data_IF_828317367612
#
_entry.id   IF_828317367612
#
_cell.length_a   1.000
_cell.length_b   1.000
_cell.length_c   1.000
_cell.angle_alpha   90.00
_cell.angle_beta   90.00
_cell.angle_gamma   90.00
#
_symmetry.space_group_name_H-M   'P 1'
#
loop_
_entity.id
_entity.type
_entity.pdbx_description
1 polymer ?
#
# COMPACT_ATOMS: atom_id res chain seq x y z
N UNK A 1 -118.50 26.02 -7.59
CA UNK A 1 -118.94 25.17 -8.53
C UNK A 1 -118.21 24.50 -9.14
N UNK A 2 -118.64 23.42 -9.71
CA UNK A 2 -118.09 22.07 -9.95
C UNK A 2 -117.90 21.78 -11.25
N UNK A 3 -117.31 20.95 -12.24
CA UNK A 3 -116.00 20.41 -12.03
C UNK A 3 -115.04 20.30 -12.98
N UNK A 4 -114.24 19.77 -13.76
CA UNK A 4 -113.78 18.06 -13.97
C UNK A 4 -112.06 17.62 -14.25
N UNK A 5 -111.63 16.62 -14.03
CA UNK A 5 -110.66 16.21 -14.88
C UNK A 5 -110.11 15.15 -14.63
N UNK A 6 -109.57 14.27 -15.57
CA UNK A 6 -109.54 12.62 -15.63
C UNK A 6 -108.45 11.97 -15.07
N UNK A 7 -108.56 10.90 -15.27
CA UNK A 7 -107.09 9.88 -15.01
C UNK A 7 -106.91 9.24 -16.23
N UNK A 8 -105.25 8.43 -15.78
CA UNK A 8 -105.18 7.41 -16.51
C UNK A 8 -103.88 6.30 -16.21
N UNK A 9 -104.33 5.07 -15.75
CA UNK A 9 -103.63 3.87 -15.76
C UNK A 9 -102.27 3.80 -15.22
N UNK A 10 -101.67 3.34 -14.37
CA UNK A 10 -100.35 2.50 -14.15
C UNK A 10 -99.80 0.97 -15.60
N UNK A 11 -98.77 1.38 -15.24
CA UNK A 11 -97.64 -0.17 -15.78
C UNK A 11 -96.89 -0.18 -15.43
N UNK A 12 -96.12 -1.60 -14.97
CA UNK A 12 -94.73 -1.69 -14.17
C UNK A 12 -94.31 -2.39 -15.26
N UNK A 13 -93.41 -2.30 -15.43
CA UNK A 13 -91.92 -3.50 -16.02
C UNK A 13 -90.60 -2.91 -15.70
N UNK A 14 -89.63 -4.38 -15.17
CA UNK A 14 -88.74 -4.98 -15.32
C UNK A 14 -88.47 -6.27 -16.01
N UNK A 15 -87.24 -5.94 -16.76
CA UNK A 15 -86.75 -7.28 -17.00
C UNK A 15 -85.13 -6.96 -17.73
N UNK A 16 -83.80 -7.58 -17.30
CA UNK A 16 -82.72 -8.01 -18.23
C UNK A 16 -82.15 -7.29 -19.38
N UNK A 17 -80.59 -6.80 -18.46
CA UNK A 17 -79.61 -6.71 -19.82
C UNK A 17 -79.04 -6.48 -20.90
N UNK A 18 -77.83 -5.88 -21.13
CA UNK A 18 -77.36 -5.34 -22.70
C UNK A 18 -76.03 -5.92 -22.26
N UNK A 19 -75.81 -7.21 -22.73
CA UNK A 19 -73.89 -7.72 -22.78
C UNK A 19 -73.44 -6.85 -23.57
N UNK A 20 -72.71 -5.50 -23.07
CA UNK A 20 -71.90 -4.71 -23.74
C UNK A 20 -71.22 -4.03 -22.84
N UNK A 21 -72.18 -3.67 -21.85
CA UNK A 21 -71.72 -2.60 -20.58
C UNK A 21 -70.49 -3.40 -19.80
N UNK A 22 -70.53 -4.20 -19.20
CA UNK A 22 -69.78 -4.71 -18.13
C UNK A 22 -68.06 -4.83 -18.32
N UNK A 23 -67.94 -5.25 -19.92
CA UNK A 23 -66.55 -5.37 -20.20
C UNK A 23 -66.06 -4.19 -20.61
N UNK A 24 -67.14 -2.89 -20.85
CA UNK A 24 -66.26 -1.79 -21.25
C UNK A 24 -66.48 -0.97 -19.58
N UNK A 25 -67.24 -1.19 -18.58
CA UNK A 25 -67.11 -1.30 -16.90
C UNK A 25 -65.49 -1.55 -16.72
N UNK A 26 -65.26 -2.48 -17.11
CA UNK A 26 -64.59 -3.84 -16.08
C UNK A 26 -62.98 -3.39 -17.12
N UNK A 27 -62.78 -2.88 -18.79
CA UNK A 27 -61.90 -2.23 -18.92
C UNK A 27 -61.45 -0.96 -18.63
N UNK A 28 -62.34 -0.15 -18.37
CA UNK A 28 -62.38 1.06 -17.65
C UNK A 28 -61.66 0.62 -16.01
N UNK A 29 -62.20 0.07 -15.19
CA UNK A 29 -61.81 -0.85 -13.80
C UNK A 29 -60.38 -1.22 -14.08
N UNK A 30 -60.02 -0.92 -14.83
CA UNK A 30 -58.37 -2.23 -15.37
C UNK A 30 -57.82 -0.94 -15.55
N UNK A 31 -58.28 0.08 -16.14
CA UNK A 31 -57.39 0.99 -17.35
C UNK A 31 -57.18 1.93 -16.02
N UNK A 32 -58.42 2.21 -15.21
CA UNK A 32 -58.15 2.93 -13.72
C UNK A 32 -57.08 2.23 -12.68
N UNK A 33 -57.25 0.51 -12.33
CA UNK A 33 -56.13 0.32 -11.63
C UNK A 33 -54.22 0.83 -12.22
N UNK A 34 -54.46 0.40 -13.46
CA UNK A 34 -53.73 0.57 -14.24
C UNK A 34 -52.48 2.20 -13.83
N UNK A 35 -53.79 3.11 -14.44
CA UNK A 35 -53.31 4.30 -13.99
C UNK A 35 -52.97 4.51 -12.40
N UNK A 36 -53.53 3.69 -11.41
CA UNK A 36 -53.24 4.17 -9.79
C UNK A 36 -51.98 3.73 -9.59
N UNK A 37 -51.54 2.29 -10.33
CA UNK A 37 -50.52 1.71 -10.68
C UNK A 37 -49.17 2.30 -11.23
N UNK A 38 -49.68 3.27 -12.12
CA UNK A 38 -48.38 4.21 -13.02
C UNK A 38 -47.45 5.13 -12.12
N UNK A 39 -46.58 5.01 -11.69
CA UNK A 39 -45.35 5.85 -10.85
C UNK A 39 -46.10 7.32 -11.15
N UNK A 40 -46.44 7.40 -10.21
CA UNK A 40 -47.41 9.18 -9.88
C UNK A 40 -45.82 10.25 -10.71
N UNK A 41 -46.88 11.78 -10.99
CA UNK A 41 -45.79 12.79 -11.19
C UNK A 41 -44.93 12.98 -9.89
N UNK A 42 -45.71 12.82 -8.42
CA UNK A 42 -45.27 12.81 -7.38
C UNK A 42 -44.24 11.82 -7.14
N UNK A 43 -44.16 10.56 -7.39
CA UNK A 43 -43.10 9.66 -7.40
C UNK A 43 -42.12 9.97 -7.72
N UNK A 44 -42.31 10.37 -8.92
CA UNK A 44 -41.16 10.54 -10.12
C UNK A 44 -40.26 12.09 -9.35
N UNK A 45 -40.40 12.48 -8.57
CA UNK A 45 -39.94 13.72 -8.30
C UNK A 45 -39.79 13.66 -7.20
N UNK A 46 -40.13 12.56 -6.11
CA UNK A 46 -39.45 12.15 -5.10
C UNK A 46 -38.11 11.66 -5.37
N UNK A 47 -38.32 10.89 -5.97
CA UNK A 47 -37.35 9.23 -6.34
C UNK A 47 -35.82 10.35 -6.59
N UNK A 48 -36.42 11.47 -8.17
CA UNK A 48 -35.66 12.49 -8.39
C UNK A 48 -34.75 13.03 -7.15
N UNK A 49 -35.56 13.39 -5.87
CA UNK A 49 -35.04 14.23 -4.71
C UNK A 49 -34.26 13.65 -3.79
N UNK A 50 -34.57 12.40 -3.63
CA UNK A 50 -33.85 11.19 -2.98
C UNK A 50 -32.54 10.56 -3.92
N UNK A 51 -32.20 10.73 -4.95
CA UNK A 51 -30.72 10.48 -6.16
C UNK A 51 -30.24 11.77 -5.93
N UNK A 52 -31.09 12.64 -5.73
CA UNK A 52 -30.03 14.42 -5.45
C UNK A 52 -29.53 14.51 -4.11
N UNK A 53 -30.53 13.31 -3.28
CA UNK A 53 -29.72 13.50 -1.75
C UNK A 53 -28.52 12.89 -1.52
N UNK A 54 -28.61 11.47 -2.20
CA UNK A 54 -27.55 10.57 -2.26
C UNK A 54 -26.57 11.11 -3.00
N UNK A 55 -26.65 11.39 -4.18
CA UNK A 55 -25.55 11.92 -4.73
C UNK A 55 -24.61 13.22 -4.50
N UNK A 56 -25.26 13.90 -3.46
CA UNK A 56 -24.90 14.85 -2.36
C UNK A 56 -23.99 14.02 -1.54
N UNK A 57 -24.60 13.20 -1.01
CA UNK A 57 -23.84 12.41 0.17
C UNK A 57 -22.56 11.88 -0.17
N UNK A 58 -22.65 11.67 -1.26
CA UNK A 58 -21.77 10.48 -1.96
C UNK A 58 -20.29 12.01 -1.86
N UNK A 59 -20.46 12.38 -2.76
CA UNK A 59 -19.98 14.01 -2.95
C UNK A 59 -19.48 14.20 -2.52
N UNK A 60 -20.15 14.58 -0.67
CA UNK A 60 -19.35 14.78 0.12
C UNK A 60 -18.88 14.21 0.91
N UNK A 61 -18.68 12.70 1.03
CA UNK A 61 -18.19 11.59 1.57
C UNK A 61 -16.48 11.52 0.56
N UNK A 62 -16.97 11.26 -0.98
CA UNK A 62 -15.46 11.91 -2.06
C UNK A 62 -14.40 12.94 -1.56
N UNK A 63 -15.18 13.75 -1.25
CA UNK A 63 -14.80 15.06 -1.10
C UNK A 63 -13.80 15.07 0.24
N UNK A 64 -14.44 14.46 1.56
CA UNK A 64 -13.95 14.42 2.95
C UNK A 64 -13.02 12.89 2.91
N UNK A 65 -12.96 12.01 2.00
CA UNK A 65 -11.68 11.05 1.72
C UNK A 65 -10.54 11.85 0.46
N UNK A 66 -10.70 12.34 -0.59
CA UNK A 66 -9.78 13.19 -1.08
C UNK A 66 -9.37 14.48 0.10
N UNK A 67 -9.80 15.19 1.02
CA UNK A 67 -9.07 16.28 1.67
C UNK A 67 -7.89 14.95 3.18
N UNK A 68 -8.49 13.64 3.19
CA UNK A 68 -7.68 13.07 4.05
C UNK A 68 -6.72 12.33 3.24
N UNK A 69 -6.19 11.77 1.89
CA UNK A 69 -5.86 11.54 1.17
C UNK A 69 -4.38 13.07 1.19
N UNK A 70 -5.05 14.42 0.39
CA UNK A 70 -4.51 14.98 0.69
C UNK A 70 -3.28 14.92 1.78
N UNK A 71 -3.59 15.37 3.17
CA UNK A 71 -3.25 14.88 4.48
C UNK A 71 -2.17 13.79 4.88
N UNK A 72 -2.68 12.86 3.88
CA UNK A 72 -1.98 11.51 4.11
C UNK A 72 -0.69 11.57 3.23
N UNK A 73 -0.45 12.05 2.21
CA UNK A 73 0.30 12.50 0.80
C UNK A 73 1.59 13.68 1.68
N UNK A 74 0.74 14.28 1.90
CA UNK A 74 1.99 15.58 2.90
C UNK A 74 2.60 14.70 3.79
N UNK A 75 1.91 13.99 4.58
CA UNK A 75 2.69 13.11 5.79
C UNK A 75 3.99 12.58 5.42
N UNK A 76 3.72 11.66 4.48
CA UNK A 76 4.81 10.89 3.55
C UNK A 76 5.84 11.60 2.58
N UNK A 77 5.15 12.53 2.05
CA UNK A 77 6.39 13.61 1.66
C UNK A 77 7.54 13.91 2.47
N UNK A 78 6.78 14.75 4.14
CA UNK A 78 7.81 15.29 5.21
C UNK A 78 8.41 13.72 5.52
N UNK A 79 8.15 12.70 5.57
CA UNK A 79 8.60 11.62 6.15
C UNK A 79 9.40 10.86 5.06
N UNK A 80 9.15 11.64 3.93
CA UNK A 80 10.63 10.53 2.97
C UNK A 80 11.40 11.76 2.94
N UNK A 81 11.09 13.16 3.00
CA UNK A 81 12.42 14.21 3.40
C UNK A 81 13.43 13.69 4.05
N UNK A 82 12.94 13.70 5.53
CA UNK A 82 13.52 13.26 6.46
C UNK A 82 14.34 11.66 6.49
N UNK A 83 13.46 10.81 6.26
CA UNK A 83 14.49 9.54 5.53
C UNK A 83 15.52 10.12 4.65
N UNK A 84 15.22 10.71 3.77
CA UNK A 84 16.45 10.71 2.37
C UNK A 84 17.65 11.54 3.42
N UNK A 85 16.81 12.35 4.37
CA UNK A 85 18.49 13.35 5.03
C UNK A 85 19.15 12.19 5.88
N UNK A 86 18.34 11.20 6.41
CA UNK A 86 19.01 10.39 7.03
C UNK A 86 20.14 9.49 6.52
N UNK A 87 19.45 9.03 5.66
CA UNK A 87 20.08 8.13 4.60
C UNK A 87 21.24 8.66 4.29
N UNK A 88 21.37 9.81 3.95
CA UNK A 88 22.67 10.64 3.10
C UNK A 88 23.73 10.88 4.54
N UNK A 89 23.17 10.73 5.41
CA UNK A 89 24.22 11.24 6.52
C UNK A 89 24.97 10.14 6.88
N UNK A 90 24.03 8.71 7.07
CA UNK A 90 24.83 7.09 7.22
C UNK A 90 25.65 7.03 6.13
N UNK A 91 24.95 7.13 4.80
CA UNK A 91 25.94 6.86 3.56
C UNK A 91 27.36 7.51 3.66
N UNK A 92 26.93 8.60 4.41
CA UNK A 92 28.06 9.67 4.19
C UNK A 92 29.40 9.26 5.75
N UNK A 93 28.41 9.07 6.72
CA UNK A 93 29.35 8.26 7.74
C UNK A 93 29.85 7.16 7.77
N UNK A 94 29.21 6.29 6.69
CA UNK A 94 29.97 4.76 6.15
C UNK A 94 30.83 4.87 5.62
N UNK A 95 31.02 5.79 4.58
CA UNK A 95 32.19 6.26 3.65
C UNK A 95 33.12 6.53 4.92
N UNK A 96 32.78 7.06 5.59
CA UNK A 96 33.97 7.72 6.29
C UNK A 96 34.76 7.16 7.29
N UNK A 97 33.57 5.93 7.61
CA UNK A 97 34.27 4.57 8.52
C UNK A 97 35.08 3.67 7.80
N UNK A 98 35.03 3.48 6.44
CA UNK A 98 35.98 2.48 5.01
C UNK A 98 36.45 3.02 5.37
N UNK A 99 36.84 4.28 5.16
CA UNK A 99 38.52 4.92 4.87
C UNK A 99 38.79 4.79 6.58
N UNK A 100 38.83 5.01 7.09
CA UNK A 100 39.06 5.21 8.60
C UNK A 100 39.60 3.62 8.55
N UNK A 101 38.83 2.43 8.43
CA UNK A 101 39.22 1.28 8.54
C UNK A 101 40.53 0.51 7.72
N UNK A 102 40.61 1.17 6.52
CA UNK A 102 41.46 0.81 5.50
C UNK A 102 42.68 1.52 5.94
N UNK A 103 42.42 2.75 6.68
CA UNK A 103 43.99 3.58 7.55
C UNK A 103 44.43 2.67 7.95
N UNK A 104 43.72 2.48 9.49
CA UNK A 104 43.86 1.60 10.54
C UNK A 104 44.67 0.09 9.77
N UNK A 105 43.85 -0.90 9.13
CA UNK A 105 44.71 -1.92 8.42
C UNK A 105 45.98 -1.70 7.73
N UNK A 106 46.19 -0.76 7.19
CA UNK A 106 47.72 -0.18 6.61
C UNK A 106 48.75 0.38 7.73
N UNK A 107 48.06 1.03 8.49
CA UNK A 107 48.88 1.17 10.37
C UNK A 107 49.26 -0.12 10.92
N UNK A 108 48.31 -0.94 11.03
CA UNK A 108 48.66 -2.46 11.40
C UNK A 108 50.23 -2.88 10.37
N UNK A 109 49.77 -2.81 9.21
CA UNK A 109 50.45 -3.84 7.95
C UNK A 109 51.98 -3.37 8.45
N UNK A 110 51.89 -1.88 8.12
CA UNK A 110 53.40 -1.61 8.21
C UNK A 110 54.12 -1.47 9.46
N UNK A 111 53.68 -1.83 11.08
CA UNK A 111 53.53 -2.27 12.08
C UNK A 111 54.12 -3.33 11.96
N UNK A 112 53.55 -4.71 11.94
CA UNK A 112 53.77 -5.95 11.46
C UNK A 112 55.25 -5.92 10.78
N UNK A 113 54.81 -5.73 9.44
CA UNK A 113 56.21 -5.74 8.75
C UNK A 113 57.85 -5.02 9.26
N UNK A 114 57.62 -4.03 10.22
CA UNK A 114 58.88 -3.24 10.97
C UNK A 114 58.91 -4.25 12.04
N UNK A 115 57.87 -4.45 12.50
CA UNK A 115 57.95 -5.87 13.42
C UNK A 115 59.07 -7.08 13.39
N UNK A 116 58.81 -7.37 11.91
CA UNK A 116 59.18 -8.70 11.77
C UNK A 116 60.42 -8.61 10.23
N UNK A 117 61.28 -7.12 10.05
CA UNK A 117 61.80 -6.74 9.22
C UNK A 117 63.60 -7.73 9.56
N UNK A 118 63.47 -7.77 11.18
CA UNK A 118 64.90 -8.42 11.54
C UNK A 118 64.73 -10.25 11.71
N UNK A 119 63.63 -10.41 11.62
CA UNK A 119 63.04 -11.76 12.03
C UNK A 119 63.37 -13.04 10.75
N UNK A 120 64.04 -13.43 10.90
CA UNK A 120 64.30 -14.52 9.98
C UNK A 120 64.13 -15.70 10.20
N UNK A 121 62.79 -16.72 9.00
CA UNK A 121 62.23 -17.57 9.61
C UNK A 121 62.96 -18.81 8.80
N UNK A 122 63.47 -19.65 9.37
CA UNK A 122 64.41 -20.63 8.79
C UNK A 122 63.03 -22.28 8.87
N UNK A 123 63.12 -22.76 7.89
CA UNK A 123 62.07 -23.94 7.58
C UNK A 123 63.44 -24.92 7.19
N UNK A 124 62.51 -26.58 8.30
CA UNK A 124 63.19 -27.70 7.10
C UNK A 124 64.33 -28.16 8.17
N UNK A 125 64.72 -27.12 9.46
CA UNK A 125 65.71 -27.72 10.58
C UNK A 125 65.30 -29.29 11.07
N UNK A 126 65.82 -30.40 11.04
CA UNK A 126 65.53 -31.35 12.04
C UNK A 126 65.04 -31.37 13.91
N UNK A 127 64.35 -32.01 14.21
CA UNK A 127 64.15 -31.83 15.76
C UNK A 127 64.92 -32.63 16.43
N UNK A 128 66.21 -31.80 16.90
CA UNK A 128 67.25 -32.43 17.84
C UNK A 128 66.75 -31.95 19.07
N UNK A 129 66.83 -32.91 20.08
CA UNK A 129 66.29 -31.91 21.13
C UNK A 129 67.96 -32.04 21.72
N UNK A 130 68.91 -31.86 21.27
CA UNK A 130 70.31 -31.96 22.44
C UNK A 130 71.15 -30.48 21.96
N UNK A 131 71.08 -29.76 20.37
CA UNK A 131 71.39 -28.73 20.32
C UNK A 131 71.15 -27.69 20.32
N UNK A 132 71.62 -26.42 20.75
CA UNK A 132 70.93 -24.97 21.02
C UNK A 132 70.54 -24.42 19.56
N UNK A 133 69.62 -23.94 19.61
CA UNK A 133 69.30 -23.26 18.22
C UNK A 133 70.40 -22.07 17.48
N UNK A 134 70.85 -21.76 18.78
CA UNK A 134 71.93 -21.00 18.35
C UNK A 134 73.27 -21.15 17.57
N UNK A 135 73.67 -22.74 18.38
CA UNK A 135 74.73 -23.08 18.01
C UNK A 135 74.49 -23.79 16.52
N UNK A 136 73.28 -24.35 15.82
CA UNK A 136 72.45 -24.75 14.68
C UNK A 136 72.95 -23.74 13.40
N UNK A 137 72.22 -22.82 14.20
CA UNK A 137 72.55 -21.26 12.86
C UNK A 137 73.63 -20.81 12.94
N UNK A 138 74.87 -21.30 13.81
CA UNK A 138 76.53 -20.29 13.55
C UNK A 138 76.64 -21.28 12.47
N UNK A 139 76.37 -22.29 13.10
CA UNK A 139 77.15 -23.55 11.98
C UNK A 139 76.95 -23.43 10.37
N UNK A 140 75.41 -23.44 10.31
CA UNK A 140 74.48 -23.09 9.26
C UNK A 140 75.48 -21.82 8.71
N UNK A 141 75.58 -20.53 9.13
CA UNK A 141 75.86 -19.19 8.56
C UNK A 141 77.46 -19.56 8.18
N UNK A 142 78.08 -20.46 9.20
CA UNK A 142 79.58 -20.40 9.02
C UNK A 142 79.59 -21.52 7.11
N UNK A 143 78.74 -22.45 7.31
CA UNK A 143 79.04 -23.37 6.08
C UNK A 143 78.42 -22.87 4.85
N UNK A 144 77.51 -21.69 4.69
CA UNK A 144 76.85 -20.97 3.58
C UNK A 144 77.70 -19.57 3.41
N UNK A 145 78.33 -18.83 4.45
CA UNK A 145 79.32 -17.81 3.79
C UNK A 145 80.60 -18.15 3.62
N UNK A 146 81.50 -18.81 3.95
CA UNK A 146 82.51 -19.22 4.55
C UNK A 146 83.17 -18.81 6.07
N UNK A 147 84.58 -18.78 6.00
CA UNK A 147 85.21 -17.93 6.87
C UNK A 147 85.64 -16.30 7.25
N UNK A 148 85.39 -16.18 5.85
CA UNK A 148 85.26 -14.44 5.36
C UNK A 148 84.17 -13.21 5.99
N UNK A 149 83.23 -14.04 7.09
CA UNK A 149 82.33 -13.38 7.67
C UNK A 149 83.07 -12.90 9.35
N UNK A 150 82.73 -11.79 9.77
CA UNK A 150 82.97 -10.81 10.56
C UNK A 150 82.22 -11.15 11.95
N UNK A 151 82.88 -11.10 13.04
CA UNK A 151 82.16 -11.48 14.67
C UNK A 151 81.56 -10.57 15.14
#
# INVERSE_FOLDING_TARGET
MAPSSPSTSSVTGSVTDMPGTDALTQMSVDLAAISANMLTRGDKTALVSELRTVIREEIAAVRRDLTALEQRVDELEEHRLHATHHQQAADLATARQGNILLEMRRQVEDLDNRGRRNNIRVRGLPESDDESPRELLTGLFVQLLGEDAPP
#
